data_IF_654045184449
#
_entry.id   IF_654045184449
#
_cell.length_a   1.000
_cell.length_b   1.000
_cell.length_c   1.000
_cell.angle_alpha   90.00
_cell.angle_beta   90.00
_cell.angle_gamma   90.00
#
_symmetry.space_group_name_H-M   'P 1'
#
loop_
_entity.id
_entity.type
_entity.pdbx_description
1 polymer ?
#
# COMPACT_ATOMS: atom_id res chain seq x y z
N UNK A 1 54.56 -19.90 21.64
CA UNK A 1 52.99 -20.13 22.23
C UNK A 1 52.07 -19.06 21.97
N UNK A 2 52.79 -17.58 20.98
CA UNK A 2 52.16 -16.47 20.62
C UNK A 2 50.94 -16.97 19.14
N UNK A 3 51.41 -17.81 18.65
CA UNK A 3 50.39 -18.62 17.02
C UNK A 3 49.03 -18.26 17.82
N UNK A 4 48.72 -18.78 18.98
CA UNK A 4 47.36 -19.30 19.61
C UNK A 4 46.42 -18.62 19.46
N UNK A 5 46.95 -16.95 20.06
CA UNK A 5 46.11 -16.17 20.20
C UNK A 5 45.35 -15.17 19.22
N UNK A 6 46.56 -15.27 17.68
CA UNK A 6 45.74 -14.63 17.00
C UNK A 6 44.57 -14.92 16.37
N UNK A 7 44.41 -16.05 16.27
CA UNK A 7 43.26 -16.76 15.64
C UNK A 7 42.01 -16.71 16.78
N UNK A 8 42.46 -16.51 17.57
CA UNK A 8 40.79 -16.45 18.88
C UNK A 8 40.39 -15.12 18.69
N UNK A 9 40.78 -13.69 18.54
CA UNK A 9 40.23 -12.88 17.94
C UNK A 9 40.03 -12.22 16.90
N UNK A 10 40.59 -12.99 15.50
CA UNK A 10 40.53 -12.81 14.41
C UNK A 10 39.45 -13.67 13.78
N UNK A 11 38.80 -14.57 14.33
CA UNK A 11 37.70 -15.50 13.74
C UNK A 11 36.36 -14.37 14.10
N UNK A 12 36.16 -14.05 15.28
CA UNK A 12 34.85 -14.09 15.92
C UNK A 12 34.84 -11.93 15.17
N UNK A 13 36.26 -11.39 15.03
CA UNK A 13 36.28 -9.50 13.88
C UNK A 13 35.66 -10.58 12.74
N UNK A 14 36.76 -11.31 12.33
CA UNK A 14 35.60 -11.57 10.64
C UNK A 14 34.50 -11.78 10.23
N UNK A 15 33.70 -12.91 11.62
CA UNK A 15 32.31 -13.38 11.52
C UNK A 15 31.38 -11.72 11.64
N UNK A 16 31.92 -10.70 12.67
CA UNK A 16 31.50 -9.51 13.23
C UNK A 16 30.90 -9.06 11.36
N UNK A 17 32.17 -8.45 10.96
CA UNK A 17 32.44 -7.90 9.82
C UNK A 17 31.54 -8.45 8.77
N UNK A 18 31.33 -9.98 7.99
CA UNK A 18 30.61 -10.84 7.39
C UNK A 18 29.45 -10.72 7.72
N UNK A 19 28.90 -10.69 9.07
CA UNK A 19 27.31 -10.00 9.62
C UNK A 19 27.15 -9.06 8.85
N UNK A 20 27.82 -7.89 9.38
CA UNK A 20 27.80 -6.03 8.72
C UNK A 20 28.15 -6.21 7.57
N UNK A 21 28.73 -7.05 6.70
CA UNK A 21 28.84 -6.95 5.08
C UNK A 21 27.16 -7.69 4.53
N UNK A 22 26.82 -8.34 5.13
CA UNK A 22 26.00 -9.49 5.34
C UNK A 22 24.52 -8.38 5.14
N UNK A 23 24.39 -7.21 6.51
CA UNK A 23 23.83 -6.34 6.73
C UNK A 23 23.57 -5.52 5.39
N UNK A 24 24.82 -4.96 5.30
CA UNK A 24 24.67 -3.82 3.98
C UNK A 24 24.46 -4.45 2.36
N UNK A 25 24.65 -5.53 1.92
CA UNK A 25 24.18 -6.71 1.20
C UNK A 25 22.87 -6.26 0.91
N UNK A 26 22.46 -6.99 1.80
CA UNK A 26 20.53 -7.36 2.65
C UNK A 26 19.75 -5.62 2.05
N UNK A 27 20.24 -4.37 1.28
CA UNK A 27 19.60 -3.44 1.24
C UNK A 27 19.06 -4.11 0.15
N UNK A 28 17.34 -4.58 -0.49
CA UNK A 28 16.31 -4.90 -1.08
C UNK A 28 16.42 -3.63 -2.14
N UNK A 29 17.32 -4.51 -3.17
CA UNK A 29 17.00 -3.77 -4.50
C UNK A 29 15.97 -3.04 -4.89
N UNK A 30 16.20 -1.48 -5.53
CA UNK A 30 14.82 -0.59 -5.33
C UNK A 30 14.23 -1.40 -6.81
N UNK A 31 13.25 -1.72 -6.63
CA UNK A 31 12.59 -2.46 -6.91
C UNK A 31 11.65 -1.28 -8.37
N UNK A 32 12.50 -2.40 -9.66
CA UNK A 32 11.78 -1.49 -10.79
C UNK A 32 10.77 -1.57 -10.78
N UNK A 33 10.35 -0.49 -10.56
CA UNK A 33 8.57 -0.42 -11.03
C UNK A 33 8.43 0.20 -12.79
N UNK A 34 7.03 -0.92 -13.13
CA UNK A 34 7.25 -0.47 -14.73
C UNK A 34 6.09 0.55 -14.79
N UNK A 35 6.85 1.72 -15.18
CA UNK A 35 5.78 2.78 -15.34
C UNK A 35 4.34 2.51 -16.17
N UNK A 36 3.40 2.67 -15.69
CA UNK A 36 2.07 2.22 -16.42
C UNK A 36 1.57 3.59 -16.41
N UNK A 37 0.63 4.55 -17.14
CA UNK A 37 0.08 5.56 -16.91
C UNK A 37 -1.39 4.62 -16.58
N UNK A 38 -1.36 3.72 -16.18
CA UNK A 38 -2.65 3.59 -15.47
C UNK A 38 -3.19 3.34 -13.76
N UNK A 39 -4.10 4.49 -13.51
CA UNK A 39 -4.27 4.87 -12.24
C UNK A 39 -4.53 3.58 -11.12
N UNK A 40 -4.19 3.97 -9.91
CA UNK A 40 -4.28 2.37 -9.35
C UNK A 40 -5.03 3.16 -8.24
N UNK A 41 -6.68 2.36 -8.21
CA UNK A 41 -7.53 3.35 -7.31
C UNK A 41 -7.41 2.91 -5.72
N UNK A 42 -7.32 3.28 -4.27
CA UNK A 42 -7.33 2.98 -3.43
C UNK A 42 -8.67 2.96 -2.51
N UNK A 43 -9.53 2.34 -2.06
CA UNK A 43 -10.90 3.20 -1.54
C UNK A 43 -10.96 1.78 -0.25
N UNK A 44 -11.22 2.78 1.03
CA UNK A 44 -10.76 1.84 2.71
C UNK A 44 -12.25 0.86 2.66
N UNK A 45 -12.56 -0.20 3.66
CA UNK A 45 -13.57 -0.54 4.01
C UNK A 45 -13.96 -0.26 5.03
N UNK A 46 -14.94 -1.04 5.96
CA UNK A 46 -15.71 -0.74 6.58
C UNK A 46 -15.32 -0.07 8.15
N UNK A 47 -15.46 0.92 8.60
CA UNK A 47 -15.29 1.84 9.98
C UNK A 47 -13.05 2.43 9.38
N UNK A 48 -12.93 2.17 7.82
CA UNK A 48 -11.95 2.85 7.68
C UNK A 48 -12.08 4.42 7.29
N UNK A 49 -11.15 5.30 7.45
CA UNK A 49 -10.86 6.32 7.49
C UNK A 49 -9.45 6.44 6.22
N UNK A 50 -9.52 8.25 5.98
CA UNK A 50 -8.45 8.78 5.30
C UNK A 50 -6.96 8.49 5.33
N UNK A 51 -7.20 7.85 6.91
CA UNK A 51 -5.24 7.70 7.99
C UNK A 51 -4.75 6.16 7.15
N UNK A 52 -6.09 5.53 6.61
CA UNK A 52 -6.14 4.38 5.90
C UNK A 52 -4.61 4.48 5.39
N UNK A 53 -4.68 5.02 4.03
CA UNK A 53 -4.00 4.66 2.78
C UNK A 53 -3.23 6.06 2.75
N UNK A 54 -3.59 7.26 3.24
CA UNK A 54 -2.98 8.34 2.61
C UNK A 54 -1.55 8.36 3.05
N UNK A 55 -0.74 7.83 4.36
CA UNK A 55 -0.08 7.89 4.82
C UNK A 55 1.32 6.43 3.81
N UNK A 56 0.27 5.64 3.42
CA UNK A 56 0.93 4.43 2.53
C UNK A 56 1.24 4.93 0.84
N UNK A 57 0.42 6.40 0.67
CA UNK A 57 0.12 6.30 -0.57
C UNK A 57 1.16 7.56 -0.98
N UNK A 58 1.72 8.29 0.17
CA UNK A 58 2.82 9.14 0.44
C UNK A 58 3.79 8.25 0.47
N UNK A 59 4.15 7.68 1.32
CA UNK A 59 5.57 6.35 1.18
C UNK A 59 6.01 5.76 -0.46
N UNK A 60 4.88 5.00 -1.13
CA UNK A 60 4.74 5.13 -2.38
C UNK A 60 5.03 6.04 -3.38
N UNK A 61 4.86 7.36 -3.25
CA UNK A 61 5.13 8.50 -4.35
C UNK A 61 6.58 9.03 -3.54
N UNK A 62 7.09 9.44 -2.51
CA UNK A 62 8.24 10.12 -1.89
C UNK A 62 9.25 9.48 -1.51
N UNK A 63 9.04 8.25 -0.95
CA UNK A 63 9.89 7.43 -0.29
C UNK A 63 10.60 6.61 -1.08
N UNK A 64 9.73 5.66 -2.47
CA UNK A 64 9.95 4.58 -3.25
C UNK A 64 10.16 5.01 -4.61
N UNK A 65 9.13 6.00 -5.01
CA UNK A 65 8.73 6.74 -6.22
C UNK A 65 8.26 5.43 -7.39
N UNK A 66 7.00 4.93 -6.68
CA UNK A 66 6.84 3.69 -7.17
C UNK A 66 5.36 4.44 -7.98
N UNK A 67 5.12 5.41 -7.57
CA UNK A 67 4.00 6.11 -8.30
C UNK A 67 3.70 7.26 -8.19
N UNK A 68 2.91 8.00 -8.34
CA UNK A 68 2.70 9.30 -8.26
C UNK A 68 1.02 9.86 -7.18
N UNK A 69 1.12 10.54 -6.15
CA UNK A 69 0.33 10.51 -5.80
C UNK A 69 -0.56 11.74 -6.47
N UNK A 70 -1.49 11.62 -6.91
CA UNK A 70 -2.44 12.57 -7.89
C UNK A 70 -3.82 12.93 -7.07
N UNK A 71 -4.83 12.42 -6.52
CA UNK A 71 -6.45 12.78 -6.38
C UNK A 71 -6.36 12.17 -5.53
N UNK A 72 -7.10 12.85 -4.46
CA UNK A 72 -7.64 12.19 -3.44
C UNK A 72 -9.24 13.12 -3.67
N UNK A 73 -10.41 11.93 -3.25
CA UNK A 73 -11.39 12.08 -3.15
C UNK A 73 -11.64 12.12 -2.15
N UNK A 74 -12.80 12.42 -1.39
CA UNK A 74 -13.52 12.57 -0.70
C UNK A 74 -14.79 12.30 -0.92
N UNK A 75 -15.92 11.57 -0.24
CA UNK A 75 -17.24 11.17 -0.97
C UNK A 75 -17.89 11.60 0.37
N UNK A 76 -18.50 12.53 0.60
CA UNK A 76 -19.83 12.96 1.94
C UNK A 76 -21.09 12.58 2.10
N UNK A 77 -21.64 12.37 3.08
CA UNK A 77 -22.38 11.79 3.60
C UNK A 77 -23.94 11.86 2.78
N UNK A 78 -24.12 13.02 1.99
CA UNK A 78 -25.14 13.12 0.75
C UNK A 78 -24.42 12.48 -0.41
N UNK A 79 -23.54 11.90 -0.24
CA UNK A 79 -22.62 11.41 -1.79
C UNK A 79 -21.95 12.37 -2.93
N UNK A 80 -21.82 13.56 -2.59
CA UNK A 80 -21.39 14.42 -3.16
C UNK A 80 -19.42 14.33 -3.12
N UNK A 81 -18.89 14.55 -4.32
CA UNK A 81 -18.17 14.34 -4.04
C UNK A 81 -16.91 15.87 -4.24
N UNK A 82 -15.78 15.76 -3.53
CA UNK A 82 -14.64 16.69 -3.36
C UNK A 82 -13.17 16.16 -3.80
N UNK A 83 -12.84 17.20 -5.12
CA UNK A 83 -12.20 16.49 -5.26
C UNK A 83 -10.01 17.17 -4.85
N UNK A 84 -9.34 16.75 -4.41
CA UNK A 84 -7.91 17.36 -4.34
C UNK A 84 -7.08 16.89 -4.86
N UNK A 85 -5.76 18.02 -5.27
CA UNK A 85 -4.55 17.57 -6.07
C UNK A 85 -4.91 17.15 -7.36
N UNK A 86 -4.24 16.99 -8.35
CA UNK A 86 -4.00 17.06 -9.97
C UNK A 86 -3.78 15.73 -10.02
N UNK A 87 -4.03 15.39 -11.43
CA UNK A 87 -4.33 14.15 -12.47
C UNK A 87 -3.33 14.27 -13.63
N UNK A 88 -1.58 15.11 -13.52
CA UNK A 88 -0.96 14.91 -15.16
C UNK A 88 -1.14 13.74 -15.81
N UNK A 89 -1.08 14.36 -17.15
CA UNK A 89 -1.63 13.00 -17.97
C UNK A 89 -0.23 12.20 -18.27
N UNK A 90 1.28 12.67 -17.84
CA UNK A 90 2.05 12.09 -17.94
C UNK A 90 2.90 11.20 -16.13
N UNK A 91 1.53 11.05 -15.30
CA UNK A 91 2.09 11.03 -14.26
C UNK A 91 2.11 8.95 -14.13
N UNK A 92 3.32 9.15 -13.93
CA UNK A 92 3.96 7.66 -13.68
C UNK A 92 3.10 6.96 -12.29
N UNK A 93 2.02 5.80 -12.58
CA UNK A 93 1.50 4.97 -11.75
C UNK A 93 0.84 5.51 -11.04
N UNK A 94 0.16 6.42 -11.61
CA UNK A 94 -0.96 7.66 -11.08
C UNK A 94 -1.40 6.94 -9.14
N UNK A 95 -1.18 7.31 -8.18
CA UNK A 95 -2.17 6.94 -7.29
C UNK A 95 -3.47 7.97 -6.96
N UNK A 96 -4.68 7.00 -6.69
CA UNK A 96 -5.52 7.97 -6.39
C UNK A 96 -6.37 6.97 -5.04
N UNK A 97 -6.63 8.11 -4.39
CA UNK A 97 -7.31 7.64 -2.79
C UNK A 97 -9.00 8.24 -2.58
N UNK A 98 -10.12 7.29 -2.80
CA UNK A 98 -11.10 7.74 -2.50
C UNK A 98 -11.56 7.44 -1.01
N UNK A 99 -12.34 8.00 -0.30
CA UNK A 99 -12.86 8.03 0.90
C UNK A 99 -13.85 8.60 1.36
N UNK A 100 -14.51 7.95 1.93
CA UNK A 100 -16.19 8.01 2.49
C UNK A 100 -16.00 8.58 3.83
N UNK A 101 -16.69 9.57 4.07
CA UNK A 101 -17.15 10.06 5.37
C UNK A 101 -17.53 9.39 5.88
N UNK A 102 -19.01 8.89 5.46
CA UNK A 102 -19.74 7.81 6.30
C UNK A 102 -18.86 6.56 5.93
N UNK A 103 -17.98 6.07 7.18
CA UNK A 103 -17.04 5.05 7.08
C UNK A 103 -18.55 4.04 6.95
N UNK A 104 -19.16 4.24 7.94
CA UNK A 104 -20.30 3.08 8.08
C UNK A 104 -21.46 2.73 7.45
N UNK A 105 -21.51 3.67 6.16
CA UNK A 105 -22.40 3.39 5.25
C UNK A 105 -22.61 1.90 4.93
N UNK A 106 -23.66 1.38 4.71
CA UNK A 106 -24.30 0.37 4.23
C UNK A 106 -23.27 -0.36 2.79
N UNK A 107 -23.02 -1.67 2.20
CA UNK A 107 -22.60 -1.83 1.33
C UNK A 107 -22.97 -1.62 -0.07
N UNK A 108 -24.06 -1.24 0.20
CA UNK A 108 -25.12 -0.58 -1.45
C UNK A 108 -24.51 0.47 -1.94
N UNK A 109 -24.71 1.03 -0.52
CA UNK A 109 -24.14 2.65 -0.78
C UNK A 109 -22.93 3.27 -1.03
N UNK A 110 -22.53 2.10 -0.38
CA UNK A 110 -20.68 2.45 -0.59
C UNK A 110 -20.20 1.96 -1.93
N UNK A 111 -20.76 0.87 -2.82
CA UNK A 111 -20.81 0.74 -4.19
C UNK A 111 -21.42 1.94 -5.05
N UNK A 112 -22.54 2.35 -4.79
CA UNK A 112 -23.04 3.65 -5.66
C UNK A 112 -22.24 4.86 -5.12
N UNK A 113 -21.42 4.58 -4.43
CA UNK A 113 -20.30 6.08 -4.49
C UNK A 113 -19.62 6.02 -4.59
N UNK A 114 -18.79 4.27 -5.14
CA UNK A 114 -17.45 3.60 -5.79
C UNK A 114 -18.05 3.78 -6.88
N UNK A 115 -19.00 3.57 -7.34
CA UNK A 115 -19.67 3.46 -8.96
C UNK A 115 -19.63 5.14 -9.26
N UNK A 116 -20.15 5.83 -8.68
CA UNK A 116 -19.99 7.13 -8.93
C UNK A 116 -18.93 7.97 -8.78
N UNK A 117 -18.19 7.91 -8.00
CA UNK A 117 -16.12 8.23 -8.24
C UNK A 117 -15.87 8.02 -9.66
N UNK A 118 -15.97 6.26 -9.58
CA UNK A 118 -15.40 6.16 -11.04
C UNK A 118 -15.91 6.64 -12.45
N UNK A 119 -17.05 6.77 -12.32
CA UNK A 119 -17.98 7.31 -13.43
C UNK A 119 -17.23 9.16 -13.73
N UNK A 120 -16.91 9.23 -12.02
CA UNK A 120 -16.55 11.11 -12.01
C UNK A 120 -15.07 11.03 -12.86
N UNK A 121 -14.04 9.74 -12.39
CA UNK A 121 -12.60 9.73 -12.84
C UNK A 121 -12.41 9.56 -14.20
N UNK A 122 -13.49 8.86 -15.21
CA UNK A 122 -13.48 8.50 -16.49
C UNK A 122 -14.11 9.53 -17.18
N UNK A 123 -14.93 10.11 -17.01
CA UNK A 123 -15.67 11.62 -17.79
C UNK A 123 -14.46 12.89 -17.31
N UNK A 124 -14.14 12.98 -16.53
CA UNK A 124 -13.05 13.93 -16.00
C UNK A 124 -12.04 13.90 -16.12
N UNK A 125 -10.94 12.72 -16.48
CA UNK A 125 -10.10 13.20 -16.45
C UNK A 125 -9.72 11.72 -17.61
N UNK A 126 -10.51 11.04 -18.52
CA UNK A 126 -10.56 10.62 -19.64
C UNK A 126 -9.74 8.97 -19.28
N UNK A 127 -9.60 8.96 -18.19
CA UNK A 127 -9.56 7.64 -17.76
C UNK A 127 -9.84 6.61 -18.23
N UNK A 128 -9.10 5.63 -19.21
CA UNK A 128 -10.02 4.38 -19.86
C UNK A 128 -9.53 2.50 -18.97
N UNK A 129 -8.65 3.23 -18.40
CA UNK A 129 -8.38 1.94 -17.74
C UNK A 129 -7.99 1.74 -16.19
N UNK A 130 -8.45 1.42 -15.58
CA UNK A 130 -7.97 1.20 -13.97
C UNK A 130 -7.77 0.21 -13.69
N UNK A 131 -6.16 -0.11 -12.47
CA UNK A 131 -5.93 -0.52 -11.47
C UNK A 131 -6.45 -0.77 -10.04
N UNK A 132 -8.14 -1.22 -10.16
CA UNK A 132 -8.61 -1.61 -8.61
C UNK A 132 -8.19 -2.35 -7.82
N UNK A 133 -7.41 -1.78 -7.15
CA UNK A 133 -7.12 -2.30 -5.88
C UNK A 133 -8.24 -1.66 -4.52
N UNK A 134 -9.18 -2.49 -4.78
CA UNK A 134 -9.90 -2.54 -3.46
C UNK A 134 -9.22 -3.47 -2.32
N UNK A 135 -9.07 -2.42 -1.64
CA UNK A 135 -8.39 -3.34 0.15
C UNK A 135 -9.56 -3.59 0.79
N UNK A 136 -10.48 -4.87 0.56
CA UNK A 136 -11.28 -4.78 1.25
C UNK A 136 -11.11 -5.57 2.23
N UNK A 137 -10.73 -5.16 3.91
CA UNK A 137 -11.17 -6.26 4.72
C UNK A 137 -12.35 -6.00 5.49
N UNK A 138 -13.26 -7.31 5.28
CA UNK A 138 -14.57 -7.61 5.82
C UNK A 138 -13.37 -8.90 7.10
N UNK A 139 -13.77 -7.80 8.20
CA UNK A 139 -13.64 -8.31 9.68
C UNK A 139 -14.47 -9.74 9.60
N UNK A 140 -14.48 -10.85 9.07
CA UNK A 140 -14.80 -12.10 9.81
C UNK A 140 -16.17 -12.58 9.04
N UNK A 141 -16.29 -12.52 7.66
CA UNK A 141 -17.38 -13.15 6.58
C UNK A 141 -16.64 -13.62 5.16
N UNK A 142 -16.28 -14.51 5.18
CA UNK A 142 -15.73 -15.54 3.93
C UNK A 142 -16.87 -15.35 2.68
N UNK A 143 -16.68 -14.25 1.86
CA UNK A 143 -17.18 -14.13 0.51
C UNK A 143 -15.88 -13.42 -0.30
N UNK A 144 -15.59 -14.56 -1.38
CA UNK A 144 -15.01 -13.81 -2.44
C UNK A 144 -15.20 -12.99 -3.17
N UNK A 145 -15.27 -11.59 -3.12
CA UNK A 145 -15.22 -10.47 -4.25
C UNK A 145 -13.78 -10.41 -5.35
N UNK A 146 -14.10 -10.74 -6.04
CA UNK A 146 -12.92 -11.13 -7.50
C UNK A 146 -11.52 -10.38 -7.38
N UNK A 147 -10.79 -11.22 -6.89
CA UNK A 147 -9.43 -10.28 -6.47
C UNK A 147 -8.92 -10.18 -8.58
N UNK A 148 -9.20 -9.13 -9.16
CA UNK A 148 -8.43 -8.88 -10.08
C UNK A 148 -7.15 -8.61 -9.62
N UNK A 149 -5.98 -9.29 -9.95
CA UNK A 149 -5.07 -9.03 -9.58
C UNK A 149 -4.10 -8.09 -9.92
N UNK A 150 -4.03 -7.08 -8.78
CA UNK A 150 -3.02 -6.16 -9.20
C UNK A 150 -1.62 -6.56 -9.43
N UNK A 151 -1.48 -5.88 -10.48
CA UNK A 151 -0.50 -6.28 -11.63
C UNK A 151 1.31 -5.81 -11.51
N UNK A 152 0.96 -5.37 -10.13
CA UNK A 152 1.94 -4.76 -9.54
C UNK A 152 2.69 -6.00 -8.39
N UNK A 153 3.18 -7.04 -8.70
CA UNK A 153 3.04 -8.30 -7.55
C UNK A 153 4.17 -7.56 -6.18
N UNK A 154 4.58 -6.83 -6.49
CA UNK A 154 5.35 -6.14 -5.29
C UNK A 154 4.22 -5.46 -4.36
N UNK A 155 3.21 -4.66 -4.57
CA UNK A 155 2.63 -4.22 -3.78
C UNK A 155 1.43 -4.93 -3.14
N UNK A 156 0.90 -5.81 -3.89
CA UNK A 156 1.01 -6.85 -3.17
C UNK A 156 1.43 -7.82 -2.33
N UNK A 157 2.55 -7.87 -2.61
CA UNK A 157 3.62 -8.82 -1.67
C UNK A 157 3.87 -7.56 -0.43
N UNK A 158 3.47 -6.72 -0.12
CA UNK A 158 4.11 -5.55 0.76
C UNK A 158 2.80 -5.70 1.71
N UNK A 159 1.62 -5.12 1.00
CA UNK A 159 0.33 -5.13 1.67
C UNK A 159 0.36 -6.62 2.25
N UNK A 160 0.82 -7.52 2.12
CA UNK A 160 0.58 -8.89 2.33
C UNK A 160 1.37 -9.36 3.69
N UNK A 161 2.95 -8.81 3.34
CA UNK A 161 3.90 -8.93 4.61
C UNK A 161 3.54 -7.91 5.78
N UNK A 162 3.27 -6.59 5.57
CA UNK A 162 2.67 -5.69 6.50
C UNK A 162 1.71 -6.07 7.25
N UNK A 163 0.59 -7.01 7.17
CA UNK A 163 -0.04 -7.46 7.54
C UNK A 163 -0.23 -8.94 8.53
N UNK A 164 1.11 -9.59 7.91
CA UNK A 164 1.57 -10.85 8.75
C UNK A 164 2.04 -10.36 9.77
N UNK A 165 2.89 -9.23 9.78
CA UNK A 165 3.41 -8.69 11.06
C UNK A 165 2.62 -8.11 12.02
N UNK A 166 1.30 -7.62 11.70
CA UNK A 166 0.13 -7.38 13.06
C UNK A 166 -0.27 -8.17 13.75
N UNK A 167 -0.94 -9.48 12.95
CA UNK A 167 -1.01 -10.34 13.36
C UNK A 167 -0.47 -11.56 14.52
N UNK A 168 0.62 -11.41 14.02
CA UNK A 168 1.54 -11.89 15.17
C UNK A 168 2.24 -11.26 16.01
N UNK A 169 2.31 -9.88 16.29
CA UNK A 169 2.36 -9.11 17.17
C UNK A 169 0.74 -8.88 18.18
N UNK A 170 -0.08 -9.52 17.81
CA UNK A 170 -1.28 -9.74 18.67
C UNK A 170 -1.45 -10.90 19.40
N UNK A 171 -0.41 -11.81 18.67
CA UNK A 171 -0.51 -13.50 19.80
C UNK A 171 1.34 -13.73 20.89
N UNK A 172 1.09 -12.47 21.31
CA UNK A 172 2.18 -12.15 22.58
C UNK A 172 0.69 -12.16 23.73
N UNK A 173 0.65 -13.61 24.75
CA UNK A 173 -0.33 -13.18 25.88
C UNK A 173 0.84 -12.69 27.10
N UNK A 174 0.48 -11.39 27.06
CA UNK A 174 0.93 -11.30 28.61
C UNK A 174 0.58 -11.86 29.15
N UNK A 175 1.41 -13.28 29.84
CA UNK A 175 1.30 -14.14 31.45
C UNK A 175 1.86 -12.68 32.39
N UNK A 176 0.94 -12.96 33.36
CA UNK A 176 1.05 -12.01 34.49
C UNK A 176 0.52 -13.59 35.47
#
# INVERSE_FOLDING_TARGET
MLKRFSFTILIPLLLVGASVFILIKMHPAPLKVTNRHIPTVFIHGYAGNDRSFHGMIRRFSEKYHWGTESLHIRVDTSGKLHTQGSYPTDAKNPLINIVFDDNRASIAQQSAWTKKAMRYLKKHYAIKNFMQSVIQWVAGHGSLISQRKATIPFIQWQIKSSFRRSVLSRRIPQRL
#
